data_IF_742974854699
#
_entry.id   IF_742974854699
#
_cell.length_a   1.000
_cell.length_b   1.000
_cell.length_c   1.000
_cell.angle_alpha   90.00
_cell.angle_beta   90.00
_cell.angle_gamma   90.00
#
_symmetry.space_group_name_H-M   'P 1'
#
loop_
_entity.id
_entity.type
_entity.pdbx_description
1 polymer ?
#
# COMPACT_ATOMS: atom_id res chain seq x y z
N UNK A 1 -4.95 15.31 16.83
CA UNK A 1 -4.73 15.48 15.19
C UNK A 1 -4.51 14.03 14.39
N UNK A 2 -5.60 14.04 13.67
CA UNK A 2 -5.85 12.24 12.40
C UNK A 2 -4.84 13.02 11.25
N UNK A 3 -3.75 11.88 11.25
CA UNK A 3 -2.82 11.92 10.16
C UNK A 3 -3.03 10.80 9.33
N UNK A 4 -3.26 11.54 7.84
CA UNK A 4 -3.95 10.40 7.12
C UNK A 4 -2.29 10.77 6.11
N UNK A 5 -2.00 8.99 6.16
CA UNK A 5 -0.02 8.87 5.60
C UNK A 5 -0.96 8.74 3.72
N UNK A 6 -0.87 9.49 2.84
CA UNK A 6 -0.53 9.51 1.33
C UNK A 6 0.55 9.04 0.85
N UNK A 7 1.00 8.12 0.21
CA UNK A 7 2.08 7.88 -0.03
C UNK A 7 2.03 8.33 -1.62
N UNK A 8 3.33 9.37 -1.60
CA UNK A 8 2.81 10.15 -3.59
C UNK A 8 4.76 9.80 -4.06
N UNK A 9 4.24 8.94 -5.28
CA UNK A 9 5.02 9.01 -6.59
C UNK A 9 4.85 9.91 -7.56
N UNK A 10 5.65 11.25 -8.03
CA UNK A 10 5.03 11.86 -8.92
C UNK A 10 5.20 11.26 -9.96
N UNK A 11 4.41 11.37 -10.78
CA UNK A 11 4.30 11.33 -12.36
C UNK A 11 3.13 12.08 -13.27
N UNK A 12 3.55 12.91 -13.95
CA UNK A 12 3.34 13.42 -15.04
C UNK A 12 1.95 12.81 -15.73
N UNK A 13 0.96 13.00 -15.78
CA UNK A 13 0.23 12.99 -16.74
C UNK A 13 -1.61 14.05 -17.13
N UNK A 14 -1.13 14.64 -18.18
CA UNK A 14 -2.07 15.22 -18.86
C UNK A 14 -3.61 15.29 -18.93
N UNK A 15 -4.62 15.95 -18.21
CA UNK A 15 -5.95 14.93 -18.51
C UNK A 15 -6.70 14.91 -19.72
N UNK A 16 -8.08 13.93 -19.38
CA UNK A 16 -8.67 14.27 -20.50
C UNK A 16 -10.20 13.44 -19.62
N UNK A 17 -11.44 14.23 -19.71
CA UNK A 17 -12.56 14.33 -19.32
C UNK A 17 -13.39 12.89 -18.34
N UNK A 18 -14.10 12.88 -17.55
CA UNK A 18 -14.99 11.84 -17.39
C UNK A 18 -16.48 11.85 -17.27
N UNK A 19 -17.33 10.73 -17.90
CA UNK A 19 -18.51 10.94 -16.65
C UNK A 19 -18.48 9.13 -16.37
N UNK A 20 -18.41 8.52 -15.28
CA UNK A 20 -18.69 7.47 -14.51
C UNK A 20 -19.34 7.47 -13.07
N UNK A 21 -20.40 7.20 -12.89
CA UNK A 21 -20.71 6.51 -11.76
C UNK A 21 -20.20 5.57 -11.00
N UNK A 22 -20.18 5.20 -9.93
CA UNK A 22 -19.81 5.82 -8.65
C UNK A 22 -18.78 5.72 -8.17
N UNK A 23 -17.54 6.36 -7.64
CA UNK A 23 -16.40 6.81 -6.87
C UNK A 23 -15.31 6.26 -6.95
N UNK A 24 -14.58 6.13 -8.84
CA UNK A 24 -13.78 6.54 -9.07
C UNK A 24 -13.43 7.72 -10.04
N UNK A 25 -13.42 8.59 -9.69
CA UNK A 25 -13.78 9.90 -10.27
C UNK A 25 -12.34 10.02 -11.23
N UNK A 26 -11.95 9.70 -12.14
CA UNK A 26 -10.63 9.61 -13.36
C UNK A 26 -9.56 8.92 -12.58
N UNK A 27 -9.09 8.26 -13.89
CA UNK A 27 -8.08 7.27 -13.58
C UNK A 27 -7.38 6.71 -15.15
N UNK A 28 -6.45 6.24 -15.13
CA UNK A 28 -5.81 5.16 -16.04
C UNK A 28 -5.27 3.87 -15.95
N UNK A 29 -5.17 3.46 -17.22
CA UNK A 29 -4.11 2.09 -16.86
C UNK A 29 -2.86 2.29 -16.17
N UNK A 30 -2.10 1.59 -14.90
CA UNK A 30 -0.96 1.81 -14.91
C UNK A 30 -0.15 0.41 -15.03
N UNK A 31 0.92 0.87 -15.72
CA UNK A 31 1.98 -0.24 -15.50
C UNK A 31 2.08 -0.72 -13.98
N UNK A 32 2.21 -2.14 -13.41
CA UNK A 32 2.67 -2.35 -12.32
C UNK A 32 4.01 -1.95 -11.97
N UNK A 33 5.15 -1.51 -12.98
CA UNK A 33 6.68 -0.70 -12.81
C UNK A 33 6.18 0.44 -12.31
N UNK A 34 5.09 1.16 -12.26
CA UNK A 34 5.44 2.95 -11.81
C UNK A 34 4.41 2.43 -10.02
N UNK A 35 3.56 1.33 -9.53
CA UNK A 35 3.01 1.60 -8.43
C UNK A 35 3.75 0.80 -7.75
N UNK A 36 5.05 0.36 -7.50
CA UNK A 36 5.68 -0.07 -5.95
C UNK A 36 4.76 -0.32 -4.44
N UNK A 37 4.25 -1.04 -3.89
CA UNK A 37 3.63 -0.75 -2.41
C UNK A 37 4.70 -1.80 -1.25
N UNK A 38 6.42 -2.21 -1.46
CA UNK A 38 7.13 -3.13 -0.98
C UNK A 38 7.72 -2.10 -0.03
N UNK A 39 8.17 -1.87 1.14
CA UNK A 39 9.28 -0.88 1.50
C UNK A 39 10.65 -1.73 1.71
N UNK A 40 10.79 -2.85 1.25
CA UNK A 40 11.84 -3.45 1.56
C UNK A 40 11.79 -4.94 0.75
N UNK A 41 12.89 -5.50 0.36
CA UNK A 41 12.79 -7.04 -0.04
C UNK A 41 12.00 -8.23 1.13
N UNK A 42 11.59 -7.68 2.11
CA UNK A 42 11.30 -8.42 3.27
C UNK A 42 10.16 -7.86 4.28
N UNK A 43 9.77 -6.55 3.96
CA UNK A 43 9.16 -5.74 4.32
C UNK A 43 7.77 -5.47 3.78
N UNK A 44 6.66 -5.18 4.25
CA UNK A 44 5.32 -4.85 3.22
C UNK A 44 4.36 -3.47 4.34
N UNK A 45 4.44 -2.86 3.66
CA UNK A 45 3.54 -1.76 4.99
C UNK A 45 2.09 -1.60 4.13
N UNK A 46 0.94 -2.06 5.22
CA UNK A 46 -0.39 -1.50 5.20
C UNK A 46 -1.10 -0.78 6.14
N UNK A 47 -2.14 -0.65 6.50
CA UNK A 47 -2.97 -0.59 7.57
C UNK A 47 -3.13 -1.38 8.93
N UNK A 48 -3.19 -0.88 9.26
CA UNK A 48 -3.40 -1.56 11.05
C UNK A 48 -4.67 -2.86 10.82
N UNK A 49 -5.43 -1.84 10.60
CA UNK A 49 -6.86 -2.64 10.35
C UNK A 49 -7.24 -3.46 9.46
N UNK A 50 -6.00 -3.52 8.44
CA UNK A 50 -5.95 -4.79 7.35
C UNK A 50 -5.87 -6.00 7.87
N UNK A 51 -4.54 -5.66 9.09
CA UNK A 51 -4.45 -7.01 9.94
C UNK A 51 -5.24 -7.03 10.98
N UNK A 52 -6.42 -6.18 11.82
CA UNK A 52 -7.00 -6.72 12.79
C UNK A 52 -7.52 -8.11 12.68
N UNK A 53 -7.45 -9.02 13.96
CA UNK A 53 -7.92 -9.96 14.32
C UNK A 53 -7.30 -10.77 13.19
N UNK A 54 -6.04 -11.00 12.38
CA UNK A 54 -5.43 -11.74 11.83
C UNK A 54 -4.50 -12.56 12.41
N UNK A 55 -3.96 -13.65 11.60
CA UNK A 55 -2.85 -14.21 12.47
C UNK A 55 -2.50 -14.03 10.85
N UNK A 56 -0.71 -14.02 11.13
CA UNK A 56 0.52 -14.29 9.88
C UNK A 56 -0.01 -15.29 8.86
N UNK A 57 -0.48 -16.28 9.64
CA UNK A 57 -0.77 -17.68 8.86
C UNK A 57 -1.81 -17.49 7.52
N UNK A 58 -2.91 -16.77 7.75
CA UNK A 58 -4.12 -16.55 7.42
C UNK A 58 -3.96 -14.68 6.14
N UNK A 59 -2.58 -14.69 6.42
CA UNK A 59 -1.96 -13.56 5.12
C UNK A 59 -0.72 -14.00 3.84
N UNK A 60 -0.72 -13.49 2.94
CA UNK A 60 0.01 -14.11 1.83
C UNK A 60 0.57 -12.73 1.14
N UNK A 61 1.28 -12.38 0.57
CA UNK A 61 1.30 -11.38 -0.51
C UNK A 61 1.95 -11.79 -1.64
N UNK A 62 1.58 -11.02 -2.51
CA UNK A 62 1.65 -11.63 -4.25
C UNK A 62 2.80 -10.19 -4.77
N UNK A 63 3.69 -10.63 -5.43
CA UNK A 63 4.50 -9.70 -6.24
C UNK A 63 4.30 -9.77 -7.48
N UNK A 64 4.80 -8.41 -8.36
CA UNK A 64 5.14 -9.05 -9.59
C UNK A 64 4.02 -9.08 -10.85
N UNK A 65 3.17 -9.07 -10.29
CA UNK A 65 1.49 -9.22 -11.52
C UNK A 65 0.17 -8.16 -11.16
N UNK A 66 -0.14 -7.36 -12.27
CA UNK A 66 -1.60 -6.76 -11.74
C UNK A 66 -2.65 -7.68 -11.87
N UNK A 67 -2.68 -8.87 -12.67
CA UNK A 67 -3.46 -10.10 -12.78
C UNK A 67 -3.90 -10.35 -11.28
N UNK A 68 -4.94 -10.89 -10.99
CA UNK A 68 -5.59 -10.81 -9.83
C UNK A 68 -5.23 -12.53 -9.46
N UNK A 69 -4.40 -12.90 -8.85
CA UNK A 69 -4.09 -14.39 -8.72
C UNK A 69 -2.53 -14.35 -9.19
N UNK A 70 -1.88 -13.80 -9.93
CA UNK A 70 -0.66 -13.79 -10.96
C UNK A 70 0.29 -13.27 -9.68
N UNK A 71 1.87 -13.86 -10.14
CA UNK A 71 2.88 -13.33 -9.79
C UNK A 71 3.10 -13.94 -8.48
N UNK A 72 4.63 -13.84 -7.57
CA UNK A 72 4.92 -14.64 -6.74
C UNK A 72 4.16 -14.41 -5.36
N UNK A 73 4.28 -15.92 -4.95
CA UNK A 73 3.11 -15.41 -3.58
C UNK A 73 4.35 -15.60 -2.42
N UNK A 74 4.47 -14.62 -1.18
CA UNK A 74 5.20 -15.00 -0.36
C UNK A 74 4.51 -15.08 1.07
N UNK A 75 4.74 -15.84 1.79
CA UNK A 75 4.06 -15.93 3.19
C UNK A 75 4.59 -14.89 4.02
N UNK A 76 3.89 -14.65 5.03
CA UNK A 76 3.66 -13.77 6.08
C UNK A 76 4.12 -14.55 7.45
N UNK A 77 5.26 -13.75 7.86
CA UNK A 77 5.41 -15.00 9.07
C UNK A 77 5.20 -13.83 10.49
N UNK A 78 4.97 -12.58 10.60
CA UNK A 78 5.38 -11.60 11.69
C UNK A 78 4.01 -10.32 10.89
N UNK A 79 3.41 -9.95 11.83
CA UNK A 79 2.65 -8.88 11.84
C UNK A 79 2.90 -8.21 12.95
N UNK A 80 3.50 -6.89 12.37
CA UNK A 80 3.74 -5.86 13.46
C UNK A 80 2.48 -4.11 13.37
N UNK A 81 1.90 -4.56 14.20
CA UNK A 81 0.92 -3.57 14.00
C UNK A 81 1.34 -2.41 15.07
N UNK A 82 1.30 -0.60 14.95
CA UNK A 82 1.97 0.19 15.63
C UNK A 82 1.30 -0.20 17.28
N UNK A 83 2.70 0.24 17.72
CA UNK A 83 2.16 -0.40 19.32
C UNK A 83 0.85 0.63 19.80
N UNK A 84 1.02 1.94 19.09
CA UNK A 84 -0.80 2.80 19.70
C UNK A 84 -1.63 2.27 18.51
N UNK A 85 -1.88 1.45 17.80
CA UNK A 85 -2.97 1.37 17.12
C UNK A 85 -4.14 1.07 17.89
N UNK A 86 -4.82 1.69 17.47
CA UNK A 86 -6.36 1.48 17.88
C UNK A 86 -7.57 1.97 17.23
N UNK A 87 -8.68 1.11 17.03
CA UNK A 87 -10.16 0.68 16.25
C UNK A 87 -11.04 0.89 17.42
N UNK A 88 -11.49 1.60 17.34
CA UNK A 88 -13.17 1.15 18.56
C UNK A 88 -13.93 0.82 17.72
N UNK A 89 -15.04 0.82 18.12
CA UNK A 89 -16.65 0.37 17.99
C UNK A 89 -17.21 1.30 16.90
N UNK A 90 -16.48 2.54 17.41
CA UNK A 90 -17.45 3.75 17.09
C UNK A 90 -16.40 3.82 15.57
N UNK A 91 -15.67 3.14 15.13
CA UNK A 91 -14.66 3.88 13.98
C UNK A 91 -13.79 4.26 13.97
N UNK A 92 -13.60 4.83 15.56
CA UNK A 92 -12.31 5.97 15.39
C UNK A 92 -10.92 5.41 15.13
N UNK A 93 -9.99 5.49 14.65
CA UNK A 93 -8.90 5.16 14.18
C UNK A 93 -8.20 5.83 14.57
N UNK A 94 -6.62 5.25 14.61
CA UNK A 94 -5.56 5.70 14.86
C UNK A 94 -4.24 5.12 14.97
N UNK A 95 -3.19 5.91 14.51
CA UNK A 95 -1.94 5.28 14.37
C UNK A 95 -2.14 3.96 13.29
N UNK A 96 -3.02 4.10 12.54
CA UNK A 96 -3.63 2.45 11.17
C UNK A 96 -2.32 2.42 10.71
N UNK A 97 -1.26 1.88 11.08
CA UNK A 97 -0.26 1.79 10.58
C UNK A 97 0.11 0.26 11.01
N UNK A 98 0.51 -0.70 9.99
CA UNK A 98 1.13 -2.16 10.08
C UNK A 98 2.11 -2.79 9.19
N UNK A 99 3.44 -3.16 9.66
CA UNK A 99 4.31 -3.75 8.81
C UNK A 99 4.26 -5.27 8.83
N UNK A 100 4.04 -6.26 7.67
CA UNK A 100 4.38 -7.76 7.37
C UNK A 100 5.88 -7.84 7.12
N UNK A 101 5.86 -8.89 7.96
CA UNK A 101 7.35 -9.76 7.67
C UNK A 101 7.30 -10.77 6.51
N UNK A 102 7.92 -11.17 5.36
CA UNK A 102 7.75 -12.15 5.01
C UNK A 102 8.76 -13.39 5.13
N UNK A 103 8.66 -14.42 4.96
CA UNK A 103 9.34 -15.54 5.12
C UNK A 103 10.48 -16.03 4.53
N UNK A 104 10.77 -15.46 3.12
CA UNK A 104 11.99 -14.86 2.57
C UNK A 104 12.34 -13.72 1.77
N UNK A 105 12.84 -13.65 1.26
CA UNK A 105 13.53 -12.01 0.43
C UNK A 105 12.83 -12.24 -0.99
N UNK A 106 12.25 -10.83 -1.28
CA UNK A 106 11.66 -10.27 -2.52
C UNK A 106 12.97 -10.37 -3.25
N UNK A 107 13.36 -10.89 -4.36
CA UNK A 107 13.44 -10.87 -5.44
C UNK A 107 13.55 -9.39 -6.69
N UNK A 108 14.12 -8.37 -6.50
CA UNK A 108 13.99 -6.90 -7.16
C UNK A 108 13.87 -7.67 -8.82
N UNK A 109 13.15 -6.75 -9.59
CA UNK A 109 13.29 -6.77 -10.90
C UNK A 109 12.06 -5.75 -11.04
N UNK A 110 12.23 -5.44 -12.35
CA UNK A 110 11.81 -4.02 -13.13
C UNK A 110 10.29 -4.44 -12.61
N UNK A 111 8.92 -5.33 -12.15
CA UNK A 111 7.95 -5.49 -11.97
C UNK A 111 7.94 -5.75 -10.80
N UNK A 112 9.16 -5.72 -9.87
CA UNK A 112 8.93 -5.54 -8.61
C UNK A 112 10.22 -5.21 -7.48
N UNK A 113 9.78 -3.71 -6.95
CA UNK A 113 10.53 -3.08 -5.94
C UNK A 113 9.83 -1.90 -5.14
N UNK A 114 11.09 -1.51 -4.30
CA UNK A 114 10.57 -0.96 -3.15
C UNK A 114 10.02 0.24 -3.50
N UNK A 115 9.55 1.27 -2.73
CA UNK A 115 8.96 2.43 -2.62
C UNK A 115 9.76 3.12 -1.40
N UNK A 116 10.28 3.86 -2.04
CA UNK A 116 11.04 5.53 -0.77
C UNK A 116 10.32 5.40 0.21
N UNK A 117 10.58 5.53 1.63
CA UNK A 117 9.79 6.35 2.53
C UNK A 117 10.01 7.62 2.46
N UNK A 118 8.59 8.30 3.11
CA UNK A 118 8.86 9.71 3.39
C UNK A 118 9.64 9.96 4.35
N UNK A 119 10.88 10.99 4.27
CA UNK A 119 11.59 11.70 5.58
C UNK A 119 10.73 13.04 6.01
N UNK A 120 9.38 13.46 4.93
CA UNK A 120 9.02 14.78 5.66
C UNK A 120 7.33 14.64 5.46
N UNK A 121 6.59 15.37 5.54
CA UNK A 121 4.97 15.34 5.39
C UNK A 121 4.90 16.25 4.00
N UNK A 122 3.78 15.17 3.14
CA UNK A 122 3.63 16.12 1.76
C UNK A 122 3.32 17.55 1.55
N UNK A 123 3.96 18.25 1.03
CA UNK A 123 2.98 19.53 1.02
C UNK A 123 1.75 19.84 0.38
N UNK A 124 0.76 21.01 1.20
CA UNK A 124 -0.47 21.07 0.96
C UNK A 124 -0.52 21.39 -0.64
N UNK A 125 -1.67 20.60 -1.46
CA UNK A 125 -2.10 20.72 -2.75
C UNK A 125 -0.90 20.04 -3.53
N UNK A 126 -0.18 18.91 -2.66
CA UNK A 126 0.48 18.12 -3.69
C UNK A 126 -0.09 17.22 -4.71
N UNK A 127 0.25 16.60 -5.20
CA UNK A 127 -0.53 15.36 -6.30
C UNK A 127 0.07 14.23 -5.86
N UNK A 128 -1.32 13.40 -5.12
CA UNK A 128 -1.10 12.36 -4.96
C UNK A 128 -1.33 11.33 -6.23
N UNK A 129 -0.59 9.93 -6.17
CA UNK A 129 -1.06 8.71 -7.09
C UNK A 129 -1.52 7.14 -6.64
N UNK A 130 -2.82 6.93 -6.59
CA UNK A 130 -3.30 5.87 -5.88
C UNK A 130 -3.60 4.85 -6.93
N UNK A 131 -3.49 3.24 -6.71
CA UNK A 131 -3.54 2.01 -7.59
C UNK A 131 -4.46 1.29 -7.02
N UNK A 132 -4.96 0.19 -7.43
CA UNK A 132 -5.83 -0.49 -6.81
C UNK A 132 -6.46 -1.77 -8.34
#
# INVERSE_FOLDING_TARGET
MKATMVLGLASQALAASVPRAADVYGGTDADIKSVPYQIDNRYIITAGHCTRNLTASDLSIRVGSAKLGAGTKYNVTEIHNHPKFVLTDDFQIDYDIAILKLSSDIKFSDSVKAIGLASSPAVAGATGHLSG
#
